data_IF_182331842305
#
_entry.id   IF_182331842305
#
_cell.length_a   1.000
_cell.length_b   1.000
_cell.length_c   1.000
_cell.angle_alpha   90.00
_cell.angle_beta   90.00
_cell.angle_gamma   90.00
#
_symmetry.space_group_name_H-M   'P 1'
#
loop_
_entity.id
_entity.type
_entity.pdbx_description
1 polymer ?
#
# COMPACT_ATOMS: atom_id res chain seq x y z
N UNK A 1 2.35 3.21 19.70
CA UNK A 1 2.68 3.19 18.08
C UNK A 1 3.71 4.07 17.47
N UNK A 2 4.57 3.21 16.35
CA UNK A 2 5.78 3.98 15.66
C UNK A 2 6.18 3.73 14.77
N UNK A 3 6.91 4.00 13.70
CA UNK A 3 7.19 3.73 12.71
C UNK A 3 9.09 3.52 12.31
N UNK A 4 9.53 2.42 11.74
CA UNK A 4 10.27 2.28 11.63
C UNK A 4 10.71 2.01 10.17
N UNK A 5 12.33 2.12 9.64
CA UNK A 5 12.89 1.91 8.12
C UNK A 5 14.03 0.74 8.84
N UNK A 6 13.35 -0.73 8.59
CA UNK A 6 14.68 -1.61 8.39
C UNK A 6 15.39 -1.73 7.19
N UNK A 7 16.82 -1.79 7.40
CA UNK A 7 17.72 -2.50 5.91
C UNK A 7 17.36 -3.65 6.03
N UNK A 8 18.01 -4.32 4.79
CA UNK A 8 18.25 -5.60 4.60
C UNK A 8 18.38 -6.64 5.30
N UNK A 9 19.00 -6.21 6.29
CA UNK A 9 19.84 -7.46 7.64
C UNK A 9 18.90 -7.14 9.23
N UNK A 10 18.09 -6.42 8.93
CA UNK A 10 17.05 -5.83 9.96
C UNK A 10 17.42 -5.00 10.60
N UNK A 11 18.45 -4.04 10.32
CA UNK A 11 19.27 -3.08 11.84
C UNK A 11 17.78 -1.83 11.44
N UNK A 12 17.40 -1.14 12.54
CA UNK A 12 16.66 0.22 12.27
C UNK A 12 17.28 0.95 11.96
N UNK A 13 17.35 1.36 11.01
CA UNK A 13 18.11 2.77 9.51
C UNK A 13 17.34 4.09 9.74
N UNK A 14 16.03 4.11 10.63
CA UNK A 14 15.01 5.32 11.00
C UNK A 14 13.97 4.98 11.80
N UNK A 15 13.68 5.60 12.58
CA UNK A 15 12.68 5.24 13.37
C UNK A 15 12.07 6.93 14.36
N UNK A 16 10.16 6.79 14.21
CA UNK A 16 9.93 7.43 14.23
C UNK A 16 9.93 8.83 15.47
N UNK A 17 9.47 9.83 15.77
CA UNK A 17 9.70 10.37 17.16
C UNK A 17 7.93 11.28 17.12
N UNK A 18 7.39 11.03 18.51
CA UNK A 18 5.82 11.99 18.44
C UNK A 18 5.97 12.96 18.14
N UNK A 19 5.09 13.42 16.99
CA UNK A 19 4.70 14.54 15.96
C UNK A 19 3.10 14.86 15.89
N UNK A 20 2.87 16.11 16.62
CA UNK A 20 1.18 15.80 16.09
C UNK A 20 0.66 15.03 17.04
N UNK A 21 -0.24 14.51 16.48
CA UNK A 21 -1.72 13.67 17.13
C UNK A 21 -1.27 12.23 16.76
N UNK A 22 0.02 12.22 16.55
CA UNK A 22 0.65 10.40 16.36
C UNK A 22 2.26 10.79 16.02
N UNK A 23 2.58 10.09 15.47
CA UNK A 23 4.30 9.78 15.27
C UNK A 23 4.72 10.40 13.85
N UNK A 24 6.14 10.72 13.61
CA UNK A 24 6.14 10.96 12.08
C UNK A 24 7.57 10.45 12.11
N UNK A 25 8.47 10.27 10.75
CA UNK A 25 9.86 9.64 10.69
C UNK A 25 10.38 10.22 9.92
N UNK A 26 11.35 11.41 9.52
CA UNK A 26 12.25 11.75 8.40
C UNK A 26 13.63 11.26 7.82
N UNK A 27 13.12 10.23 6.87
CA UNK A 27 14.52 9.74 6.11
C UNK A 27 15.32 10.62 5.45
N UNK A 28 16.60 10.86 5.76
CA UNK A 28 16.98 11.72 4.98
C UNK A 28 18.18 11.23 3.80
N UNK A 29 17.79 10.14 3.11
CA UNK A 29 18.46 9.21 2.36
C UNK A 29 17.97 8.58 1.36
N UNK A 30 17.92 8.15 0.44
CA UNK A 30 16.96 6.91 -0.55
C UNK A 30 16.35 6.02 0.21
N UNK A 31 15.68 5.11 -0.60
CA UNK A 31 15.93 3.57 -0.16
C UNK A 31 16.56 2.94 -0.51
N UNK A 32 17.56 2.37 -0.19
CA UNK A 32 18.11 0.82 -0.50
C UNK A 32 17.21 -0.51 -0.71
N UNK A 33 17.81 -1.18 -1.92
CA UNK A 33 17.61 -2.66 -1.70
C UNK A 33 17.37 -3.15 -0.38
N UNK A 34 15.95 -4.32 -0.48
CA UNK A 34 16.03 -4.73 0.92
C UNK A 34 15.55 -3.75 2.28
N UNK A 35 15.18 -2.35 1.88
CA UNK A 35 14.98 -1.71 3.01
C UNK A 35 13.07 -1.95 3.00
N UNK A 36 12.68 -1.61 4.39
CA UNK A 36 11.23 -2.09 4.46
C UNK A 36 11.01 -0.81 6.09
N UNK A 37 9.38 -0.99 5.44
CA UNK A 37 8.96 0.18 6.70
C UNK A 37 8.04 -1.42 7.60
N UNK A 38 8.47 -0.90 9.09
CA UNK A 38 7.76 -1.69 9.90
C UNK A 38 7.20 -0.99 10.86
N UNK A 39 5.93 -0.84 11.22
CA UNK A 39 5.08 -0.25 11.66
C UNK A 39 4.32 -1.06 12.91
N UNK A 40 4.68 -0.13 14.11
CA UNK A 40 4.09 -1.29 15.36
C UNK A 40 2.86 -0.33 16.11
N UNK A 41 2.06 -0.86 16.21
CA UNK A 41 0.61 0.02 17.18
C UNK A 41 0.50 -1.34 18.37
N UNK A 42 -0.22 0.04 19.48
CA UNK A 42 -0.29 -0.67 20.22
C UNK A 42 -1.57 -2.40 20.47
N UNK A 43 -2.39 -1.92 19.45
CA UNK A 43 -3.90 -2.81 19.38
C UNK A 43 -3.91 -2.62 17.77
N UNK A 44 -4.22 -4.09 17.06
CA UNK A 44 -5.07 -3.79 15.97
C UNK A 44 -6.11 -2.86 15.64
N UNK A 45 -6.26 -2.17 14.60
CA UNK A 45 -7.34 -1.12 14.43
C UNK A 45 -7.22 -0.24 13.20
N UNK A 46 -7.60 0.63 13.31
CA UNK A 46 -7.89 1.69 11.98
C UNK A 46 -6.81 2.77 12.34
N UNK A 47 -5.92 2.95 11.39
CA UNK A 47 -4.77 3.75 11.26
C UNK A 47 -4.72 4.58 10.36
N UNK A 48 -4.61 5.75 10.36
CA UNK A 48 -4.13 6.92 9.25
C UNK A 48 -2.70 6.85 9.22
N UNK A 49 -1.98 6.19 7.80
CA UNK A 49 -0.55 6.40 7.37
C UNK A 49 -0.36 7.22 5.90
N UNK A 50 0.79 7.78 6.41
CA UNK A 50 1.75 8.16 4.78
C UNK A 50 2.81 7.38 5.11
N UNK A 51 3.26 6.53 3.76
CA UNK A 51 4.42 5.95 3.76
C UNK A 51 5.30 6.27 2.88
N UNK A 52 4.60 7.42 1.91
CA UNK A 52 4.97 7.82 0.88
C UNK A 52 4.45 9.18 0.33
N UNK A 53 4.77 10.54 0.15
CA UNK A 53 4.09 11.90 -0.09
C UNK A 53 3.43 11.84 -1.38
N UNK A 54 3.79 10.86 -2.18
CA UNK A 54 3.34 10.75 -3.85
C UNK A 54 1.75 10.02 -3.43
N UNK A 55 1.62 9.20 -2.67
CA UNK A 55 0.59 8.32 -2.53
C UNK A 55 -0.37 8.61 -1.36
N UNK A 56 -0.04 9.69 -0.61
CA UNK A 56 -0.84 10.39 0.23
C UNK A 56 -1.19 10.04 1.61
N UNK A 57 -2.13 10.34 2.14
CA UNK A 57 -2.39 9.99 3.80
C UNK A 57 -4.12 8.99 3.07
N UNK A 58 -3.74 7.59 3.57
CA UNK A 58 -4.89 6.77 3.77
C UNK A 58 -5.19 6.29 5.12
N UNK A 59 -6.22 5.71 5.34
CA UNK A 59 -6.86 4.92 6.44
C UNK A 59 -6.87 3.39 6.59
N UNK A 60 -6.26 2.44 6.87
CA UNK A 60 -6.17 1.27 6.62
C UNK A 60 -6.14 0.74 7.62
N UNK A 61 -6.28 -0.78 7.76
CA UNK A 61 -7.04 -1.55 9.27
C UNK A 61 -5.30 -2.27 9.26
N UNK A 62 -4.51 -2.15 10.51
CA UNK A 62 -3.11 -2.51 10.72
C UNK A 62 -3.69 -3.78 11.86
N UNK A 63 -2.59 -4.56 11.81
CA UNK A 63 -2.21 -5.70 13.23
C UNK A 63 -1.19 -4.61 13.47
N UNK A 64 -0.79 -5.60 15.06
CA UNK A 64 -0.30 -5.00 16.19
C UNK A 64 1.19 -4.59 15.23
N UNK A 65 1.37 -5.65 14.20
CA UNK A 65 2.96 -5.43 13.57
C UNK A 65 2.34 -5.25 12.18
N UNK A 66 3.02 -4.61 11.52
CA UNK A 66 2.34 -4.47 9.81
C UNK A 66 4.00 -4.16 9.26
N UNK A 67 4.28 -4.52 8.09
CA UNK A 67 5.25 -4.32 7.16
C UNK A 67 4.75 -4.26 6.04
N UNK A 68 6.09 -3.54 5.50
CA UNK A 68 5.71 -3.01 3.86
C UNK A 68 7.34 -3.07 3.10
N UNK A 69 7.49 -3.82 2.32
CA UNK A 69 8.63 -3.86 1.02
C UNK A 69 8.45 -2.58 0.49
N UNK A 70 9.74 -1.71 0.28
CA UNK A 70 9.80 -0.29 -0.15
C UNK A 70 10.16 -1.39 -1.44
N UNK A 71 9.76 -0.65 -2.74
CA UNK A 71 9.78 -1.10 -4.22
C UNK A 71 10.93 0.29 -4.05
N UNK A 72 12.35 -1.08 -4.27
CA UNK A 72 13.57 -0.38 -5.09
C UNK A 72 13.72 -0.38 -6.46
N UNK A 73 13.26 -1.36 -7.21
CA UNK A 73 13.55 -1.88 -8.21
C UNK A 73 12.60 -1.17 -9.33
N UNK A 74 12.94 -0.30 -10.55
CA UNK A 74 12.40 -0.18 -11.18
C UNK A 74 11.04 -1.13 -12.09
N UNK A 75 11.33 -1.93 -12.18
CA UNK A 75 10.16 -2.92 -12.71
C UNK A 75 9.09 -3.29 -11.41
N UNK A 76 8.93 -2.46 -9.80
CA UNK A 76 8.28 -2.73 -8.81
C UNK A 76 7.56 -1.74 -8.59
N UNK A 77 7.96 -0.28 -9.49
CA UNK A 77 7.46 0.60 -9.31
C UNK A 77 6.41 1.10 -10.46
N UNK A 78 6.48 0.18 -11.56
CA UNK A 78 5.48 0.66 -13.02
C UNK A 78 4.24 0.69 -12.40
N UNK A 79 3.59 0.41 -11.21
CA UNK A 79 2.12 0.92 -11.05
C UNK A 79 2.03 1.92 -9.85
N UNK A 80 2.95 2.39 -9.72
CA UNK A 80 3.24 3.70 -8.90
C UNK A 80 3.14 5.44 -9.67
N UNK A 81 3.01 6.38 -9.50
CA UNK A 81 3.78 7.02 -9.89
C UNK A 81 4.66 7.49 -10.21
N UNK A 82 5.43 8.75 -10.90
CA UNK A 82 6.98 8.34 -11.22
C UNK A 82 8.02 8.46 -9.65
N UNK A 83 7.37 9.70 -9.29
CA UNK A 83 8.02 10.19 -7.76
C UNK A 83 7.54 8.81 -6.42
N UNK A 84 6.94 8.19 -6.56
CA UNK A 84 6.54 7.22 -5.73
C UNK A 84 8.11 6.62 -5.11
N UNK A 85 8.29 6.03 -3.48
CA UNK A 85 9.07 5.53 -3.18
C UNK A 85 10.83 6.35 -4.13
N UNK A 86 10.52 7.21 -4.31
CA UNK A 86 12.04 7.80 -4.91
C UNK A 86 12.69 9.41 -4.49
N UNK A 87 13.67 9.32 -4.64
CA UNK A 87 14.46 10.79 -3.96
C UNK A 87 15.29 10.41 -2.79
N UNK A 88 15.89 11.33 -2.64
CA UNK A 88 16.97 11.29 -1.19
C UNK A 88 16.40 11.34 0.24
N UNK A 89 14.84 12.18 0.43
CA UNK A 89 14.20 12.16 1.59
C UNK A 89 12.61 11.98 1.04
N UNK A 90 12.20 11.52 2.84
CA UNK A 90 10.73 10.61 2.84
C UNK A 90 9.87 11.16 3.68
N UNK A 91 9.09 11.87 3.83
CA UNK A 91 8.41 11.79 5.00
C UNK A 91 7.08 10.83 5.61
N UNK A 92 7.30 9.59 6.10
CA UNK A 92 6.60 8.73 6.57
C UNK A 92 5.49 9.37 8.20
N UNK A 93 4.36 9.42 8.08
CA UNK A 93 3.19 9.41 9.36
C UNK A 93 2.78 8.28 9.36
N UNK A 94 2.50 8.26 11.00
CA UNK A 94 1.11 7.05 11.69
C UNK A 94 0.59 8.06 12.24
N UNK A 95 -0.95 7.83 12.67
CA UNK A 95 -1.91 8.11 13.83
C UNK A 95 -2.83 7.15 13.56
N UNK A 96 -3.68 7.38 15.25
CA UNK A 96 -4.71 6.68 15.32
C UNK A 96 -5.74 7.23 14.28
N UNK A 97 -6.58 6.74 13.39
CA UNK A 97 -8.17 7.20 12.56
C UNK A 97 -8.85 7.65 13.50
N UNK A 98 -9.36 8.46 13.19
CA UNK A 98 -11.02 8.75 14.26
C UNK A 98 -11.91 8.09 13.73
N UNK A 99 -13.10 8.71 13.74
CA UNK A 99 -14.35 7.96 13.06
C UNK A 99 -14.69 7.94 11.39
N UNK A 100 -14.66 6.96 11.51
CA UNK A 100 -14.31 6.85 9.75
C UNK A 100 -15.73 6.32 9.45
N UNK A 101 -16.34 7.46 8.23
CA UNK A 101 -18.20 7.17 8.41
C UNK A 101 -17.77 6.43 6.75
N UNK A 102 -18.77 6.15 5.83
CA UNK A 102 -19.28 5.68 4.85
C UNK A 102 -18.44 6.09 4.32
N UNK A 103 -16.84 5.02 3.48
CA UNK A 103 -16.25 5.60 2.41
C UNK A 103 -15.91 4.17 1.94
N UNK A 104 -14.78 3.73 0.39
CA UNK A 104 -14.23 3.25 -0.23
C UNK A 104 -13.33 2.64 1.15
N UNK A 105 -14.05 1.26 1.05
CA UNK A 105 -13.14 0.07 1.72
C UNK A 105 -12.33 -0.54 1.09
N UNK A 106 -12.35 -0.56 0.70
CA UNK A 106 -11.12 -1.19 -0.55
C UNK A 106 -9.53 -0.09 -0.50
N UNK A 107 -9.97 0.84 -1.03
CA UNK A 107 -8.86 1.88 -0.94
C UNK A 107 -7.66 1.36 0.12
N UNK A 108 -6.43 0.89 -1.16
CA UNK A 108 -5.09 0.65 -0.03
C UNK A 108 -4.29 1.10 -1.12
N UNK A 109 -3.80 2.24 -1.66
CA UNK A 109 -2.47 2.10 -2.09
C UNK A 109 -1.37 1.37 -1.82
N UNK A 110 -0.79 1.45 -0.51
CA UNK A 110 0.54 0.54 0.11
C UNK A 110 -0.02 -0.71 0.31
N UNK A 111 -0.84 -1.71 -0.75
CA UNK A 111 -0.38 -2.88 -0.46
C UNK A 111 0.29 -3.61 -1.65
N UNK A 112 0.46 -4.50 -1.79
CA UNK A 112 1.71 -4.98 -2.25
C UNK A 112 2.02 -6.76 -1.75
N UNK A 113 2.39 -7.24 -2.94
CA UNK A 113 2.49 -8.92 -2.52
C UNK A 113 2.93 -9.28 -1.30
N UNK A 114 3.94 -8.22 -0.64
CA UNK A 114 4.79 -8.86 0.65
C UNK A 114 4.53 -7.93 1.35
N UNK A 115 3.24 -7.04 1.14
CA UNK A 115 2.73 -6.35 2.65
C UNK A 115 2.04 -7.60 3.48
N UNK A 116 2.18 -7.09 4.75
CA UNK A 116 1.51 -7.74 5.40
C UNK A 116 1.22 -7.06 6.74
N UNK A 117 0.48 -7.22 7.80
CA UNK A 117 -0.60 -6.57 8.76
C UNK A 117 -1.01 -5.41 8.28
N UNK A 118 -0.81 -4.97 7.03
CA UNK A 118 -2.05 -3.64 6.77
C UNK A 118 -2.74 -4.17 5.66
N UNK A 119 -4.04 -3.56 5.63
CA UNK A 119 -4.90 -4.25 5.21
C UNK A 119 -6.03 -3.03 4.95
N UNK A 120 -7.03 -2.82 3.43
CA UNK A 120 -7.26 -3.92 3.07
C UNK A 120 -6.04 -4.59 1.82
N UNK A 121 -5.90 -5.89 1.54
CA UNK A 121 -4.83 -6.75 1.15
C UNK A 121 -5.54 -7.59 -0.40
N UNK A 122 -5.25 -7.25 -1.39
CA UNK A 122 -5.80 -7.90 -2.96
C UNK A 122 -5.28 -9.10 -2.90
N UNK A 123 -5.57 -10.49 -3.26
CA UNK A 123 -4.89 -11.22 -3.82
C UNK A 123 -5.36 -11.91 -4.99
N UNK A 124 -5.24 -12.21 -6.17
CA UNK A 124 -5.49 -13.11 -6.96
C UNK A 124 -4.81 -14.70 -7.69
N UNK A 125 -5.67 -15.09 -7.94
CA UNK A 125 -5.19 -16.78 -8.46
C UNK A 125 -4.34 -16.61 -9.38
N UNK A 126 -4.20 -15.40 -10.49
CA UNK A 126 -3.70 -14.94 -11.43
C UNK A 126 -3.49 -13.47 -11.76
N UNK A 127 -2.24 -13.53 -11.78
CA UNK A 127 -1.29 -11.99 -12.62
C UNK A 127 -0.37 -12.44 -14.06
N UNK A 128 -0.80 -11.22 -14.58
CA UNK A 128 -0.28 -11.28 -15.97
C UNK A 128 0.58 -10.93 -16.40
N UNK A 129 2.02 -12.40 -16.88
CA UNK A 129 2.99 -12.27 -16.61
C UNK A 129 4.21 -11.87 -14.99
N UNK A 130 3.29 -11.78 -14.09
CA UNK A 130 3.83 -11.32 -12.75
C UNK A 130 4.55 -9.92 -12.57
N UNK A 131 3.79 -9.47 -13.98
CA UNK A 131 4.34 -7.76 -14.15
C UNK A 131 3.48 -6.91 -13.26
N UNK A 132 4.43 -6.15 -12.02
CA UNK A 132 3.78 -5.12 -11.35
C UNK A 132 2.69 -4.07 -12.02
N UNK A 133 1.97 -3.94 -13.31
CA UNK A 133 1.75 -3.29 -13.50
C UNK A 133 0.05 -4.10 -14.03
N UNK A 134 -0.12 -5.41 -13.79
CA UNK A 134 -0.73 -5.93 -13.71
C UNK A 134 -0.92 -7.35 -12.47
N UNK A 135 -0.83 -6.38 -11.52
CA UNK A 135 -1.02 -6.93 -9.90
C UNK A 135 -2.13 -6.53 -9.31
N UNK A 136 -3.10 -7.67 -8.62
CA UNK A 136 -4.48 -7.52 -7.94
C UNK A 136 -4.22 -6.27 -7.06
N UNK A 137 -3.10 -5.85 -6.71
CA UNK A 137 -3.14 -4.39 -5.68
C UNK A 137 -4.21 -3.47 -6.65
N UNK A 138 -3.45 -3.16 -7.51
CA UNK A 138 -3.87 -2.04 -8.87
C UNK A 138 -5.62 -2.17 -8.81
N UNK A 139 -5.91 -3.07 -8.44
CA UNK A 139 -7.63 -3.12 -8.31
C UNK A 139 -8.03 -1.84 -7.14
N UNK A 140 -7.05 -2.08 -6.05
CA UNK A 140 -7.56 -1.11 -5.41
C UNK A 140 -6.47 -0.45 -4.50
N UNK A 141 -5.92 0.09 -5.29
CA UNK A 141 -4.73 1.72 -4.80
C UNK A 141 -5.80 2.79 -5.41
N UNK A 142 -6.97 3.10 -5.74
CA UNK A 142 -7.58 4.44 -5.92
C UNK A 142 -7.60 4.94 -7.26
N UNK A 143 -6.67 4.48 -8.18
CA UNK A 143 -6.86 4.86 -9.77
C UNK A 143 -7.76 3.80 -10.78
N UNK A 144 -8.58 5.30 -10.91
CA UNK A 144 -9.93 4.97 -11.65
C UNK A 144 -9.37 5.07 -13.34
N UNK A 145 -8.48 5.86 -13.41
CA UNK A 145 -8.13 5.76 -15.25
C UNK A 145 -7.97 4.22 -15.79
N UNK A 146 -9.06 4.32 -16.80
CA UNK A 146 -9.41 3.12 -17.76
C UNK A 146 -9.30 3.82 -19.26
N UNK A 147 -8.59 4.33 -19.70
CA UNK A 147 -9.23 4.99 -21.20
C UNK A 147 -7.85 4.71 -22.10
N UNK A 148 -6.51 4.21 -21.39
CA UNK A 148 -5.64 3.32 -22.11
C UNK A 148 -5.15 1.71 -21.10
N UNK A 149 -4.17 1.33 -21.21
CA UNK A 149 -3.52 0.25 -20.67
C UNK A 149 -1.72 0.55 -20.89
N UNK A 150 -1.39 -0.29 -19.53
CA UNK A 150 0.37 -0.07 -19.29
C UNK A 150 0.46 0.22 -17.85
N UNK A 151 1.85 0.96 -17.87
CA UNK A 151 1.88 1.40 -16.91
C UNK A 151 1.09 2.65 -15.91
N UNK A 152 1.62 2.74 -14.78
CA UNK A 152 0.69 4.54 -14.16
C UNK A 152 0.65 5.99 -15.26
N UNK A 153 -0.34 5.59 -15.44
CA UNK A 153 -1.90 5.53 -14.61
C UNK A 153 -2.81 4.98 -14.78
N UNK A 154 -2.21 4.12 -15.82
CA UNK A 154 -3.14 2.73 -16.44
C UNK A 154 -3.05 1.51 -16.47
N UNK A 155 -2.26 1.51 -15.01
CA UNK A 155 -2.53 -0.21 -14.17
C UNK A 155 -3.75 -0.86 -14.22
N UNK A 156 -3.97 -2.24 -14.02
CA UNK A 156 -4.74 -2.54 -13.59
C UNK A 156 -4.55 -4.16 -13.45
N UNK A 157 -5.62 -4.59 -12.26
CA UNK A 157 -5.61 -6.23 -12.51
C UNK A 157 -5.43 -6.85 -13.81
N UNK A 158 -4.54 -7.88 -14.33
CA UNK A 158 -4.64 -8.21 -15.44
C UNK A 158 -4.80 -10.12 -15.09
N UNK A 159 -6.23 -10.21 -15.66
CA UNK A 159 -6.40 -12.05 -15.67
C UNK A 159 -5.79 -12.68 -16.45
N UNK A 160 -4.77 -12.18 -17.41
CA UNK A 160 -4.11 -13.48 -18.02
C UNK A 160 -5.25 -14.47 -19.33
N UNK A 161 -6.23 -13.84 -19.20
CA UNK A 161 -7.37 -14.45 -20.16
C UNK A 161 -7.74 -15.42 -19.82
N UNK A 162 -7.72 -15.84 -18.15
CA UNK A 162 -8.29 -17.23 -17.82
C UNK A 162 -9.73 -16.71 -17.25
N UNK A 163 -10.33 -17.67 -17.65
CA UNK A 163 -11.96 -17.50 -17.46
C UNK A 163 -12.27 -18.05 -15.76
N UNK A 164 -11.11 -18.35 -15.44
CA UNK A 164 -11.31 -18.91 -13.74
C UNK A 164 -10.85 -17.18 -12.86
N UNK A 165 -10.00 -16.51 -13.21
CA UNK A 165 -9.31 -15.31 -12.62
C UNK A 165 -10.54 -15.18 -11.71
N UNK A 166 -9.77 -15.30 -10.20
CA UNK A 166 -10.43 -14.24 -9.42
C UNK A 166 -9.76 -13.84 -8.50
N UNK A 167 -10.58 -12.92 -7.77
CA UNK A 167 -9.47 -11.79 -6.83
C UNK A 167 -10.52 -11.54 -5.95
N UNK A 168 -9.41 -11.68 -4.78
CA UNK A 168 -9.98 -11.49 -3.25
C UNK A 168 -8.99 -10.51 -3.05
N UNK A 169 -10.31 -9.73 -1.67
CA UNK A 169 -10.13 -8.79 -1.24
C UNK A 169 -10.09 -9.23 0.39
N UNK A 170 -9.07 -9.53 0.97
CA UNK A 170 -9.10 -9.20 2.60
C UNK A 170 -8.88 -8.01 3.19
N UNK A 171 -9.96 -7.19 4.15
CA UNK A 171 -10.25 -6.52 4.81
C UNK A 171 -9.31 -6.02 6.30
N UNK A 172 -9.15 -7.14 6.49
CA UNK A 172 -7.93 -7.63 7.78
C UNK A 172 -9.22 -7.77 8.75
N UNK A 173 -10.45 -7.59 8.98
CA UNK A 173 -11.27 -7.19 10.13
C UNK A 173 -12.89 -7.69 9.25
N UNK A 174 -14.23 -7.98 10.18
CA UNK A 174 -15.60 -7.68 9.52
C UNK A 174 -15.33 -6.45 9.30
N UNK A 175 -16.05 -6.46 7.73
CA UNK A 175 -16.82 -5.32 7.27
C UNK A 175 -18.42 -4.95 7.20
N UNK A 176 -19.13 -3.90 6.84
CA UNK A 176 -20.38 -4.07 6.14
C UNK A 176 -20.05 -3.19 5.16
N UNK A 177 -20.64 -4.08 3.68
CA UNK A 177 -20.45 -3.41 2.76
C UNK A 177 -22.21 -3.61 1.95
N UNK A 178 -22.50 -1.96 1.64
CA UNK A 178 -23.58 -2.05 0.68
C UNK A 178 -23.55 -1.98 -0.35
N UNK A 179 -22.45 -1.41 -1.26
CA UNK A 179 -21.89 -1.52 -2.55
C UNK A 179 -21.06 -1.87 -2.79
N UNK A 180 -20.77 -2.61 -4.11
CA UNK A 180 -19.23 -2.91 -4.68
C UNK A 180 -19.27 -2.11 -6.05
N UNK A 181 -18.33 -1.25 -6.51
CA UNK A 181 -17.95 -0.73 -7.72
C UNK A 181 -16.83 -1.42 -8.18
N UNK A 182 -17.35 -1.67 -9.78
CA UNK A 182 -15.88 -2.39 -10.79
C UNK A 182 -15.95 -1.17 -11.95
N UNK A 183 -14.20 -1.10 -12.13
CA UNK A 183 -14.34 -0.52 -13.45
C UNK A 183 -13.59 -1.55 -13.87
N UNK A 184 -13.75 -1.52 -15.08
CA UNK A 184 -13.40 -2.22 -16.19
C UNK A 184 -12.81 -1.50 -17.26
N UNK A 185 -11.77 -2.06 -18.48
CA UNK A 185 -11.45 -1.99 -19.19
C UNK A 185 -11.66 -2.86 -20.71
N UNK A 186 -11.76 -2.44 -21.82
CA UNK A 186 -11.92 -3.50 -22.59
C UNK A 186 -10.75 -3.69 -23.61
#
# INVERSE_FOLDING_TARGET
MHLEIQDKDRNVVGKSVASGYGCALVHKTGYNEGDQIVIHVPQGGLYQIQLDEALGSHIVYLKEEARYAIPCQPAQRTCYPAQAFSGGMHLLTLSKAGQAGRRNLALNPYDHHRTSGLFPHAKANVETRGEMVFAARNAIDGNFTNHSHGEYPFESWGINRDPKAELTLDFGRPVLIDEIRLTIRA
#
